data_IF_502660385735
#
_entry.id   IF_502660385735
#
_cell.length_a   1.000
_cell.length_b   1.000
_cell.length_c   1.000
_cell.angle_alpha   90.00
_cell.angle_beta   90.00
_cell.angle_gamma   90.00
#
_symmetry.space_group_name_H-M   'P 1'
#
loop_
_entity.id
_entity.type
_entity.pdbx_description
1 polymer ?
#
# COMPACT_ATOMS: atom_id res chain seq x y z
N UNK A 1 -90.28 -77.83 47.71
CA UNK A 1 -89.77 -77.34 46.53
C UNK A 1 -89.38 -76.07 46.73
N UNK A 2 -87.86 -75.67 46.93
CA UNK A 2 -86.71 -74.82 47.44
C UNK A 2 -86.10 -74.78 46.60
N UNK A 3 -85.93 -73.18 46.04
CA UNK A 3 -85.31 -72.88 45.44
C UNK A 3 -83.74 -71.89 46.22
N UNK A 4 -82.94 -72.17 45.60
CA UNK A 4 -81.21 -72.03 46.41
C UNK A 4 -81.35 -70.44 46.51
N UNK A 5 -80.72 -70.00 47.39
CA UNK A 5 -79.73 -68.67 47.69
C UNK A 5 -78.54 -68.34 46.62
N UNK A 6 -78.81 -67.71 45.78
CA UNK A 6 -77.41 -67.05 45.67
C UNK A 6 -76.77 -65.55 45.95
N UNK A 7 -75.64 -66.17 46.65
CA UNK A 7 -74.87 -65.01 47.20
C UNK A 7 -73.85 -64.36 46.14
N UNK A 8 -73.62 -63.06 46.43
CA UNK A 8 -72.70 -62.23 45.10
C UNK A 8 -71.33 -62.06 46.06
N UNK A 9 -70.48 -62.53 44.72
CA UNK A 9 -69.02 -62.34 45.02
C UNK A 9 -69.23 -60.76 44.48
N UNK A 10 -68.61 -60.58 46.02
CA UNK A 10 -67.55 -58.88 45.73
C UNK A 10 -66.75 -59.05 44.65
N UNK A 11 -66.45 -58.03 43.58
CA UNK A 11 -65.59 -57.26 42.69
C UNK A 11 -64.96 -56.07 42.78
N UNK A 12 -63.60 -57.20 43.37
CA UNK A 12 -62.99 -55.60 43.90
C UNK A 12 -62.21 -55.32 42.58
N UNK A 13 -63.02 -53.77 42.60
CA UNK A 13 -62.21 -53.23 41.34
C UNK A 13 -60.64 -52.39 41.88
N UNK A 14 -59.94 -53.21 41.07
CA UNK A 14 -58.55 -52.84 41.08
C UNK A 14 -58.38 -51.30 40.21
N UNK A 15 -58.23 -50.38 40.94
CA UNK A 15 -57.84 -48.63 40.60
C UNK A 15 -56.12 -48.47 40.13
N UNK A 16 -56.13 -48.96 38.91
CA UNK A 16 -55.07 -48.67 38.08
C UNK A 16 -54.89 -47.22 38.08
N UNK A 17 -54.26 -46.65 38.82
CA UNK A 17 -53.91 -45.36 38.94
C UNK A 17 -52.31 -44.94 38.10
N UNK A 18 -52.90 -44.18 36.61
CA UNK A 18 -51.90 -44.28 35.54
C UNK A 18 -50.61 -42.87 35.71
N UNK A 19 -49.83 -43.17 36.30
CA UNK A 19 -49.12 -41.61 37.07
C UNK A 19 -48.63 -41.25 35.01
N UNK A 20 -48.95 -39.96 35.03
CA UNK A 20 -49.04 -39.56 33.39
C UNK A 20 -47.93 -38.77 33.63
N UNK A 21 -46.10 -39.34 33.59
CA UNK A 21 -45.25 -38.55 33.70
C UNK A 21 -45.08 -37.44 32.35
N UNK A 22 -45.28 -35.80 32.28
CA UNK A 22 -45.44 -34.89 31.34
C UNK A 22 -43.59 -34.76 31.51
N UNK A 23 -43.43 -35.34 30.46
CA UNK A 23 -41.88 -34.80 30.37
C UNK A 23 -42.23 -33.34 29.84
N UNK A 24 -41.71 -32.14 30.50
CA UNK A 24 -41.41 -30.99 29.82
C UNK A 24 -40.23 -31.08 29.24
N UNK A 25 -40.30 -30.85 27.65
CA UNK A 25 -39.01 -30.75 27.06
C UNK A 25 -38.78 -29.42 27.15
N UNK A 26 -37.85 -29.08 28.34
CA UNK A 26 -37.43 -27.30 27.88
C UNK A 26 -36.37 -27.79 26.63
N UNK A 27 -36.52 -26.67 25.68
CA UNK A 27 -35.73 -26.26 24.57
C UNK A 27 -34.00 -25.71 24.91
N UNK A 28 -33.18 -26.69 24.88
CA UNK A 28 -32.17 -25.97 25.71
C UNK A 28 -31.11 -25.29 24.38
N UNK A 29 -32.00 -23.69 24.44
CA UNK A 29 -31.02 -22.49 23.67
C UNK A 29 -29.52 -23.06 23.83
N UNK A 30 -28.99 -23.81 22.82
CA UNK A 30 -27.83 -23.57 22.78
C UNK A 30 -27.74 -22.28 22.15
N UNK A 31 -26.72 -21.14 23.38
CA UNK A 31 -26.61 -19.89 22.74
C UNK A 31 -25.01 -19.86 21.72
N UNK A 32 -25.68 -19.68 21.03
CA UNK A 32 -24.72 -19.69 19.88
C UNK A 32 -23.41 -18.77 20.62
N UNK A 33 -22.02 -19.44 20.55
CA UNK A 33 -21.22 -18.66 20.85
C UNK A 33 -21.03 -17.24 20.01
N UNK A 34 -20.86 -16.01 20.57
CA UNK A 34 -20.59 -15.03 19.34
C UNK A 34 -19.59 -15.15 18.90
N UNK A 35 -19.73 -15.46 17.40
CA UNK A 35 -18.72 -15.45 16.33
C UNK A 35 -17.80 -14.23 16.77
N UNK A 36 -16.38 -14.13 17.37
CA UNK A 36 -15.68 -13.26 17.46
C UNK A 36 -15.34 -12.28 16.29
N UNK A 37 -16.03 -11.07 16.52
CA UNK A 37 -15.69 -10.07 15.70
C UNK A 37 -14.48 -9.53 15.15
N UNK A 38 -13.83 -9.78 13.54
CA UNK A 38 -12.92 -9.70 13.16
C UNK A 38 -12.35 -8.44 14.13
N UNK A 39 -10.82 -8.49 14.55
CA UNK A 39 -10.68 -7.79 15.06
C UNK A 39 -9.73 -6.81 13.62
N UNK A 40 -9.94 -5.92 14.11
CA UNK A 40 -9.94 -4.88 12.90
C UNK A 40 -8.47 -5.33 12.38
N UNK A 41 -8.03 -5.07 11.08
CA UNK A 41 -6.28 -4.74 10.71
C UNK A 41 -5.68 -3.75 11.45
N UNK A 42 -5.12 -3.67 11.90
CA UNK A 42 -3.82 -2.67 12.58
C UNK A 42 -3.69 -1.72 11.41
N UNK A 43 -2.92 -2.72 10.54
CA UNK A 43 -2.35 -2.23 9.36
C UNK A 43 -3.24 -1.32 8.48
N UNK A 44 -4.52 -1.75 7.81
CA UNK A 44 -4.93 -1.22 7.31
C UNK A 44 -5.94 -0.22 7.81
N UNK A 45 -6.24 -0.49 9.06
CA UNK A 45 -6.70 0.71 9.90
C UNK A 45 -5.80 2.05 10.15
N UNK A 46 -4.49 2.09 9.43
CA UNK A 46 -3.63 2.83 10.04
C UNK A 46 -3.63 3.64 9.17
N UNK A 47 -4.12 3.12 7.90
CA UNK A 47 -3.71 4.08 5.93
C UNK A 47 -4.95 4.90 5.97
N UNK A 48 -4.83 6.08 6.85
CA UNK A 48 -5.90 6.73 6.78
C UNK A 48 -5.78 7.67 5.80
N UNK A 49 -4.32 7.36 4.53
CA UNK A 49 -4.68 7.98 3.27
C UNK A 49 -6.19 7.61 2.31
N UNK A 50 -6.26 6.39 2.81
CA UNK A 50 -7.44 5.44 1.78
C UNK A 50 -8.73 6.17 1.94
N UNK A 51 -9.21 6.36 3.29
CA UNK A 51 -10.45 7.12 3.26
C UNK A 51 -10.17 8.38 3.14
N UNK A 52 -9.44 9.64 3.71
CA UNK A 52 -9.13 10.76 3.53
C UNK A 52 -8.73 11.18 2.26
N UNK A 53 -8.58 10.36 0.79
CA UNK A 53 -7.89 11.27 -0.17
C UNK A 53 -9.01 10.30 -0.77
N UNK A 54 -9.94 9.71 -0.41
CA UNK A 54 -11.47 9.10 -1.26
C UNK A 54 -10.97 7.71 -2.12
N UNK A 55 -9.61 7.42 -2.04
CA UNK A 55 -9.03 6.06 -2.84
C UNK A 55 -10.06 4.81 -2.88
N UNK A 56 -10.66 4.31 -1.45
CA UNK A 56 -11.46 3.40 -0.97
C UNK A 56 -13.06 3.77 -1.67
N UNK A 57 -13.04 4.94 -2.36
CA UNK A 57 -14.28 5.52 -2.89
C UNK A 57 -13.57 5.02 -4.64
N UNK A 58 -12.74 5.26 -4.94
CA UNK A 58 -12.23 4.99 -5.99
C UNK A 58 -11.89 3.57 -6.69
N UNK A 59 -12.00 2.60 -5.79
CA UNK A 59 -12.03 1.68 -5.95
C UNK A 59 -12.83 0.58 -6.14
N UNK A 60 -14.13 1.37 -6.57
CA UNK A 60 -15.38 0.80 -6.66
C UNK A 60 -15.18 0.68 -8.21
N UNK A 61 -14.51 1.36 -9.10
CA UNK A 61 -14.46 1.75 -10.52
C UNK A 61 -13.21 0.96 -10.97
N UNK A 62 -12.20 1.53 -10.19
CA UNK A 62 -10.74 0.92 -10.56
C UNK A 62 -9.59 0.92 -9.59
N UNK A 63 -9.02 0.24 -9.31
CA UNK A 63 -7.19 -0.38 -8.71
C UNK A 63 -6.80 -0.63 -9.29
N UNK A 64 -6.08 0.84 -10.65
CA UNK A 64 -5.03 0.71 -11.59
C UNK A 64 -4.85 -0.78 -12.24
N UNK A 65 -5.53 -1.47 -12.18
CA UNK A 65 -5.75 -2.31 -13.27
C UNK A 65 -5.02 -2.02 -15.11
N UNK A 66 -4.24 -2.52 -15.85
CA UNK A 66 -3.41 -2.31 -16.92
C UNK A 66 -2.83 -1.33 -16.24
N UNK A 67 -2.48 -0.41 -15.67
CA UNK A 67 -1.60 0.81 -15.40
C UNK A 67 -0.24 0.36 -15.49
N UNK A 68 1.34 0.30 -15.59
CA UNK A 68 2.32 0.57 -15.02
C UNK A 68 3.17 1.71 -14.57
N UNK A 69 3.13 1.46 -13.23
CA UNK A 69 4.15 2.50 -12.52
C UNK A 69 5.76 2.25 -12.54
N UNK A 70 6.48 2.95 -12.82
CA UNK A 70 7.65 2.78 -12.34
C UNK A 70 8.38 3.84 -11.22
N UNK A 71 8.72 2.60 -10.30
CA UNK A 71 9.64 3.40 -9.17
C UNK A 71 10.95 3.50 -9.55
N UNK A 72 11.33 4.79 -9.40
CA UNK A 72 12.72 4.79 -9.75
C UNK A 72 13.85 4.94 -8.41
N UNK A 73 14.11 4.40 -7.61
CA UNK A 73 14.42 4.69 -6.41
C UNK A 73 15.78 3.87 -5.80
N UNK A 74 15.84 3.12 -4.86
CA UNK A 74 16.82 2.24 -4.19
C UNK A 74 16.83 1.06 -5.01
N UNK A 75 15.69 0.64 -5.61
CA UNK A 75 15.47 -0.79 -5.81
C UNK A 75 14.08 -1.27 -4.83
N UNK A 76 13.29 -2.06 -5.61
CA UNK A 76 12.15 -2.80 -4.77
C UNK A 76 12.29 -4.57 -4.11
N UNK A 77 12.43 -4.74 -3.21
CA UNK A 77 13.08 -5.84 -2.71
C UNK A 77 11.95 -7.04 -3.39
N UNK A 78 12.65 -8.03 -3.15
CA UNK A 78 11.95 -9.75 -4.13
C UNK A 78 11.64 -10.16 -2.71
N UNK A 79 11.65 -9.95 -1.96
CA UNK A 79 11.12 -11.09 -0.88
C UNK A 79 9.99 -10.88 -0.47
N UNK A 80 9.00 -9.75 -0.10
CA UNK A 80 7.77 -9.36 0.80
C UNK A 80 6.93 -10.06 -0.60
N UNK A 81 5.92 -10.07 -0.06
CA UNK A 81 4.79 -10.70 -0.03
C UNK A 81 3.84 -9.74 -0.53
N UNK A 82 4.19 -8.43 -0.22
CA UNK A 82 3.37 -7.33 -0.86
C UNK A 82 3.67 -6.78 -2.42
N UNK A 83 5.21 -7.50 -2.94
CA UNK A 83 5.40 -7.32 -4.12
C UNK A 83 5.33 -8.45 -4.86
N UNK A 84 4.40 -9.73 -4.90
CA UNK A 84 4.77 -11.15 -5.53
C UNK A 84 3.75 -10.47 -6.19
N UNK A 85 3.97 -10.90 -7.78
CA UNK A 85 2.78 -10.33 -8.85
C UNK A 85 2.96 -9.06 -9.12
N UNK A 86 3.17 -7.91 -8.01
CA UNK A 86 3.28 -6.62 -8.30
C UNK A 86 4.55 -6.26 -9.59
N UNK A 87 5.42 -6.44 -9.30
CA UNK A 87 6.52 -6.35 -10.19
C UNK A 87 6.92 -7.20 -11.04
N UNK A 88 6.64 -6.56 -12.31
CA UNK A 88 6.96 -7.50 -13.75
C UNK A 88 8.10 -7.48 -13.99
N UNK A 89 8.76 -6.58 -13.75
CA UNK A 89 10.28 -5.58 -14.64
C UNK A 89 10.89 -5.07 -13.83
N UNK A 90 12.11 -4.85 -13.97
CA UNK A 90 13.35 -4.37 -13.54
C UNK A 90 14.69 -3.62 -14.13
N UNK A 91 15.46 -2.91 -13.56
CA UNK A 91 16.81 -3.17 -14.31
C UNK A 91 17.60 -2.35 -12.76
N UNK A 92 18.65 -2.20 -12.79
CA UNK A 92 19.64 -1.53 -12.19
C UNK A 92 20.53 -0.85 -13.28
N UNK A 93 20.35 0.52 -13.07
CA UNK A 93 21.33 1.72 -13.62
C UNK A 93 22.67 1.88 -13.30
N UNK A 94 22.87 1.87 -11.80
CA UNK A 94 24.07 2.58 -11.33
C UNK A 94 25.10 1.71 -11.50
N UNK A 95 24.76 -0.11 -11.72
CA UNK A 95 25.87 -0.63 -12.47
C UNK A 95 26.90 -1.33 -11.07
N UNK A 96 25.82 -1.26 -9.85
CA UNK A 96 25.97 -2.25 -8.62
C UNK A 96 25.06 -3.01 -8.31
N UNK A 97 24.30 -2.41 -8.37
CA UNK A 97 22.96 -3.44 -7.76
C UNK A 97 22.87 -4.77 -9.31
N UNK A 98 21.53 -5.26 -8.60
CA UNK A 98 21.14 -6.63 -9.50
C UNK A 98 20.54 -6.35 -11.01
N UNK A 99 20.84 -6.91 -11.33
CA UNK A 99 20.62 -7.01 -13.27
C UNK A 99 18.81 -6.13 -13.29
N UNK A 100 17.40 -6.99 -11.97
CA UNK A 100 16.46 -7.03 -12.48
C UNK A 100 15.98 -5.70 -11.19
N UNK A 101 17.00 -5.26 -10.69
CA UNK A 101 16.86 -3.93 -9.75
C UNK A 101 16.25 -4.38 -8.76
N UNK A 102 15.91 -5.44 -8.39
CA UNK A 102 15.09 -6.14 -7.41
C UNK A 102 16.20 -6.34 -5.94
N UNK A 103 17.59 -5.95 -5.89
CA UNK A 103 18.52 -5.85 -4.87
C UNK A 103 18.67 -4.27 -4.19
N UNK A 104 17.66 -4.23 -3.03
CA UNK A 104 17.91 -2.32 -2.72
C UNK A 104 19.16 -2.20 -2.38
N UNK A 105 19.55 -0.72 -3.14
CA UNK A 105 20.68 -0.23 -2.39
C UNK A 105 20.87 1.24 -1.84
N UNK A 106 22.01 1.44 -1.40
CA UNK A 106 22.49 2.23 -0.53
C UNK A 106 22.75 2.46 0.54
N UNK A 107 23.33 2.71 1.23
CA UNK A 107 24.43 3.16 2.55
C UNK A 107 23.68 3.39 3.99
N UNK A 108 22.20 4.28 3.59
CA UNK A 108 22.10 4.93 4.51
C UNK A 108 19.83 4.27 4.80
N UNK A 109 19.56 4.16 3.75
CA UNK A 109 18.04 3.58 3.75
C UNK A 109 18.19 2.73 2.17
N UNK A 110 18.40 1.55 1.94
CA UNK A 110 17.93 0.72 1.33
C UNK A 110 16.59 0.43 0.91
N UNK A 111 15.85 0.28 2.52
CA UNK A 111 14.54 0.32 2.06
C UNK A 111 13.68 1.11 1.73
N UNK A 112 14.01 2.15 1.11
CA UNK A 112 13.34 3.26 0.54
C UNK A 112 12.17 2.77 -0.83
N UNK A 113 12.56 2.48 -1.63
CA UNK A 113 12.05 1.75 -2.81
C UNK A 113 11.29 1.40 -2.59
N UNK A 114 11.39 0.33 -1.53
CA UNK A 114 10.37 -0.33 -0.89
C UNK A 114 8.97 -0.48 -0.51
N UNK A 115 9.35 0.40 0.37
CA UNK A 115 8.07 1.50 1.23
C UNK A 115 7.13 2.54 -0.05
N UNK A 116 8.08 3.48 -0.92
CA UNK A 116 7.68 3.72 -2.09
C UNK A 116 6.67 3.09 -2.66
N UNK A 117 7.47 1.89 -3.60
CA UNK A 117 6.33 0.68 -3.75
C UNK A 117 5.17 0.47 -2.84
N UNK A 118 5.17 -0.07 -2.07
CA UNK A 118 3.95 -0.62 -1.06
C UNK A 118 3.20 0.79 -0.70
N UNK A 119 3.18 2.23 -0.94
CA UNK A 119 2.78 3.05 -0.80
C UNK A 119 1.97 3.45 -2.54
N UNK A 120 2.59 3.06 -3.67
CA UNK A 120 1.96 2.89 -4.52
C UNK A 120 0.95 1.86 -5.21
N UNK A 121 1.81 0.60 -5.17
CA UNK A 121 1.10 -0.32 -5.36
C UNK A 121 1.13 -1.79 -5.00
N UNK A 122 1.27 -1.80 -3.47
CA UNK A 122 1.56 -3.20 -2.70
C UNK A 122 0.30 -3.96 -2.31
N UNK A 123 0.65 -5.07 -2.38
CA UNK A 123 -0.13 -6.26 -2.53
C UNK A 123 -0.54 -6.36 -1.12
N UNK A 124 -1.90 -6.79 -0.72
CA UNK A 124 -2.72 -6.70 0.72
C UNK A 124 -1.80 -8.35 0.52
N UNK A 125 -1.87 -8.86 2.35
CA UNK A 125 -1.68 -10.61 2.23
C UNK A 125 -3.00 -11.17 1.62
N UNK A 126 -2.83 -12.62 1.46
CA UNK A 126 -3.61 -13.26 0.85
C UNK A 126 -5.17 -13.79 1.40
N UNK A 127 -5.08 -13.01 2.41
CA UNK A 127 -6.25 -12.99 3.43
C UNK A 127 -6.88 -12.00 3.44
N UNK A 128 -6.16 -10.75 2.72
CA UNK A 128 -6.62 -9.41 2.49
C UNK A 128 -6.73 -8.74 3.57
N UNK A 129 -5.57 -9.26 4.25
CA UNK A 129 -5.22 -7.85 5.46
C UNK A 129 -3.75 -7.61 4.90
N UNK A 130 -2.73 -6.37 6.22
CA UNK A 130 -1.92 -5.76 5.85
C UNK A 130 -2.28 -4.84 5.03
N UNK A 131 -0.62 -3.97 5.02
CA UNK A 131 -0.83 -2.94 3.93
C UNK A 131 -1.68 -3.36 2.39
N UNK A 132 -2.04 -2.05 2.07
CA UNK A 132 -2.41 -2.22 0.94
C UNK A 132 -2.07 -0.45 0.11
N UNK A 133 -1.31 -0.87 -1.06
CA UNK A 133 -1.01 0.66 -1.92
C UNK A 133 -2.19 0.98 -3.20
N UNK A 134 -1.95 2.07 -2.90
CA UNK A 134 -3.52 2.80 -3.64
C UNK A 134 -3.73 2.58 -4.88
N UNK A 135 -3.10 2.05 -5.99
CA UNK A 135 -3.14 1.21 -6.99
C UNK A 135 -2.81 -0.22 -7.21
N UNK A 136 -3.52 -1.28 -6.37
CA UNK A 136 -2.93 -2.65 -6.10
C UNK A 136 -3.13 -2.94 -6.92
N UNK A 137 -3.80 -2.97 -8.20
CA UNK A 137 -3.63 -3.71 -9.49
C UNK A 137 -2.96 -3.30 -10.28
N UNK A 138 -2.53 -2.15 -10.76
CA UNK A 138 -1.50 -1.81 -11.02
C UNK A 138 -0.26 -2.35 -11.19
N UNK A 139 0.86 -2.33 -12.33
CA UNK A 139 2.09 -3.39 -12.42
C UNK A 139 3.08 -2.19 -11.98
N UNK A 140 4.29 -2.66 -11.42
CA UNK A 140 5.19 -2.19 -10.76
C UNK A 140 6.62 -2.32 -12.00
N UNK A 141 7.29 -1.39 -11.69
CA UNK A 141 8.58 -1.81 -13.22
C UNK A 141 9.66 -1.29 -11.67
N UNK A 142 10.59 -2.18 -11.35
CA UNK A 142 11.63 -1.74 -10.34
C UNK A 142 13.00 -1.40 -10.94
N UNK A 143 13.61 0.26 -10.77
CA UNK A 143 14.70 0.81 -11.44
C UNK A 143 15.52 1.16 -9.69
N UNK A 144 16.94 0.76 -9.83
CA UNK A 144 17.28 0.80 -8.60
C UNK A 144 18.34 2.00 -9.45
N UNK A 145 18.67 3.64 -8.34
CA UNK A 145 20.01 4.51 -8.58
C UNK A 145 20.88 3.90 -7.04
N UNK A 146 22.16 4.08 -7.35
CA UNK A 146 23.01 4.09 -6.48
C UNK A 146 23.05 5.10 -5.32
N UNK A 147 21.71 5.34 -4.81
CA UNK A 147 22.00 7.01 -3.66
C UNK A 147 22.97 6.91 -3.14
N UNK A 148 23.98 7.68 -2.86
CA UNK A 148 25.09 7.82 -1.80
C UNK A 148 26.10 6.94 -1.49
N UNK A 149 26.15 6.06 -2.92
CA UNK A 149 27.06 5.30 -3.31
C UNK A 149 28.33 5.91 -4.30
N UNK A 150 29.67 5.00 -4.05
CA UNK A 150 30.38 5.48 -5.20
C UNK A 150 30.00 4.05 -6.29
N UNK A 151 29.31 4.75 -7.02
CA UNK A 151 28.80 4.07 -8.39
C UNK A 151 29.77 4.28 -9.62
N UNK A 152 30.18 3.25 -10.82
CA UNK A 152 30.44 3.86 -11.90
C UNK A 152 29.64 4.53 -13.04
N UNK A 153 28.79 4.66 -12.43
CA UNK A 153 27.76 5.18 -13.50
C UNK A 153 27.16 6.62 -12.77
N UNK A 154 27.68 7.79 -13.35
CA UNK A 154 27.24 9.46 -12.45
C UNK A 154 25.91 9.21 -12.25
N UNK A 155 25.62 10.02 -11.22
CA UNK A 155 24.20 9.26 -10.90
C UNK A 155 23.02 10.14 -11.27
N UNK A 156 23.73 11.46 -12.33
CA UNK A 156 23.03 12.39 -13.27
C UNK A 156 22.24 11.54 -14.49
N UNK A 157 23.62 10.69 -14.73
CA UNK A 157 23.57 9.35 -15.94
C UNK A 157 22.38 8.36 -15.52
N UNK A 158 22.36 7.66 -14.27
CA UNK A 158 21.47 6.85 -14.09
C UNK A 158 20.18 7.92 -13.95
N UNK A 159 19.93 8.43 -13.33
CA UNK A 159 18.50 9.48 -13.54
C UNK A 159 18.25 9.41 -15.06
N UNK A 160 18.69 9.88 -16.27
CA UNK A 160 18.67 9.59 -17.24
C UNK A 160 18.26 8.21 -18.25
N UNK A 161 19.26 7.74 -17.75
CA UNK A 161 18.89 5.79 -18.11
C UNK A 161 17.69 5.13 -17.88
N UNK A 162 17.77 5.78 -16.27
CA UNK A 162 16.16 5.45 -15.59
C UNK A 162 15.03 5.41 -16.34
N UNK A 163 14.43 7.04 -16.25
CA UNK A 163 13.55 7.33 -17.14
C UNK A 163 13.55 6.80 -18.79
N UNK A 164 14.33 6.85 -19.62
CA UNK A 164 14.57 6.66 -20.93
C UNK A 164 13.99 4.73 -20.77
N UNK A 165 14.49 4.25 -19.84
CA UNK A 165 14.20 2.50 -19.66
C UNK A 165 12.87 2.12 -19.29
N UNK A 166 12.29 3.33 -18.01
CA UNK A 166 10.90 3.12 -17.62
C UNK A 166 10.12 3.23 -18.91
N UNK A 167 10.26 4.21 -19.88
CA UNK A 167 9.32 4.64 -21.06
C UNK A 167 9.03 3.05 -21.76
N UNK A 168 10.81 3.20 -22.49
CA UNK A 168 10.96 1.91 -23.19
C UNK A 168 9.80 0.36 -23.08
N UNK A 169 9.96 0.44 -21.26
CA UNK A 169 9.02 -0.90 -20.91
C UNK A 169 8.02 -0.57 -20.85
N UNK A 170 7.18 0.56 -20.93
CA UNK A 170 5.72 0.77 -20.92
C UNK A 170 5.31 1.66 -19.60
N UNK A 171 6.13 2.09 -18.76
CA UNK A 171 5.41 3.07 -17.74
C UNK A 171 4.12 3.96 -18.01
N UNK A 172 3.45 3.82 -17.69
CA UNK A 172 2.64 5.12 -17.77
C UNK A 172 2.91 6.23 -16.95
N UNK A 173 3.33 6.00 -16.02
CA UNK A 173 3.87 6.97 -14.20
C UNK A 173 4.63 6.37 -14.00
N UNK A 174 5.34 7.67 -13.91
CA UNK A 174 7.37 7.13 -13.33
C UNK A 174 6.90 7.98 -12.09
N UNK A 175 7.20 7.47 -10.85
CA UNK A 175 7.71 7.85 -9.76
C UNK A 175 9.16 8.02 -9.40
N UNK A 176 9.78 9.58 -8.73
CA UNK A 176 10.59 9.72 -8.52
C UNK A 176 10.56 10.87 -6.83
N UNK A 177 11.02 9.59 -5.82
CA UNK A 177 10.74 9.99 -4.11
C UNK A 177 12.07 10.37 -3.74
N UNK A 178 12.67 11.49 -4.69
CA UNK A 178 13.62 11.93 -4.42
C UNK A 178 13.80 13.37 -4.98
N UNK A 179 14.60 14.07 -4.46
CA UNK A 179 14.81 15.87 -4.85
C UNK A 179 16.57 15.94 -4.46
N UNK A 180 16.65 17.17 -5.23
CA UNK A 180 18.27 17.84 -4.87
C UNK A 180 17.82 19.20 -3.96
N UNK A 181 19.18 19.85 -3.42
CA UNK A 181 18.85 20.61 -2.95
C UNK A 181 19.20 21.91 -3.48
N UNK A 182 19.29 22.01 -4.91
CA UNK A 182 19.50 23.23 -6.04
C UNK A 182 17.83 23.27 -6.44
N UNK A 183 17.68 24.47 -7.25
CA UNK A 183 16.45 24.60 -7.86
C UNK A 183 17.01 24.43 -9.47
N UNK A 184 18.08 24.32 -9.79
CA UNK A 184 18.41 23.71 -11.39
C UNK A 184 19.21 22.33 -11.46
N UNK A 185 18.39 21.82 -12.52
CA UNK A 185 19.10 20.48 -12.97
C UNK A 185 20.04 20.35 -13.69
N UNK A 186 20.80 19.50 -13.78
CA UNK A 186 21.03 18.73 -14.89
C UNK A 186 21.18 18.68 -16.34
N UNK A 187 21.57 19.30 -17.23
CA UNK A 187 21.19 19.80 -18.73
C UNK A 187 20.95 17.91 -19.07
N UNK A 188 21.86 17.00 -18.68
CA UNK A 188 21.36 15.63 -18.93
C UNK A 188 20.01 15.19 -18.80
N UNK A 189 19.44 15.77 -18.21
CA UNK A 189 17.73 15.20 -17.88
C UNK A 189 16.77 15.94 -18.64
N UNK A 190 17.09 16.91 -19.59
CA UNK A 190 16.86 17.76 -20.49
C UNK A 190 15.57 16.93 -21.14
N UNK A 191 16.64 15.53 -22.08
CA UNK A 191 15.95 15.03 -23.43
C UNK A 191 15.31 13.59 -22.71
N UNK A 192 15.88 13.49 -21.77
CA UNK A 192 15.17 12.36 -20.85
C UNK A 192 13.73 12.45 -20.32
N UNK A 193 13.62 13.05 -19.70
CA UNK A 193 12.55 14.37 -19.11
C UNK A 193 11.42 14.40 -19.95
N UNK A 194 11.73 15.51 -21.53
CA UNK A 194 10.92 15.52 -22.92
C UNK A 194 10.85 14.05 -23.60
N UNK A 195 11.63 13.20 -22.96
CA UNK A 195 11.08 11.71 -23.66
C UNK A 195 10.40 11.18 -23.47
N UNK A 196 9.97 10.85 -21.85
CA UNK A 196 8.52 10.81 -21.22
C UNK A 196 7.23 11.48 -21.35
N UNK A 197 7.61 12.68 -21.79
CA UNK A 197 6.56 13.61 -21.66
C UNK A 197 5.81 13.45 -23.16
N UNK A 198 6.94 13.40 -24.49
CA UNK A 198 6.25 12.97 -25.69
C UNK A 198 5.95 11.45 -25.90
N UNK A 199 6.31 10.95 -24.90
CA UNK A 199 5.63 9.34 -24.86
C UNK A 199 3.90 9.46 -24.18
N UNK A 200 3.32 10.59 -23.41
CA UNK A 200 2.43 10.75 -22.88
C UNK A 200 2.45 10.09 -21.19
N UNK A 201 3.56 10.06 -20.56
CA UNK A 201 4.24 9.36 -19.16
C UNK A 201 3.96 10.37 -18.44
N UNK A 202 3.46 10.42 -17.51
CA UNK A 202 3.17 11.09 -16.17
C UNK A 202 4.39 10.91 -15.30
N UNK A 203 5.15 12.53 -14.90
CA UNK A 203 6.50 12.35 -14.13
C UNK A 203 5.96 12.89 -12.81
N UNK A 204 6.10 11.82 -11.74
CA UNK A 204 5.27 12.35 -10.26
C UNK A 204 6.75 12.43 -9.18
N UNK A 205 7.14 13.39 -8.43
CA UNK A 205 8.28 13.68 -8.26
C UNK A 205 7.73 14.31 -6.57
N UNK A 206 8.32 14.02 -5.62
CA UNK A 206 8.76 14.18 -3.99
C UNK A 206 9.15 16.04 -4.37
N UNK A 207 8.70 16.71 -3.31
CA UNK A 207 8.95 18.13 -3.27
C UNK A 207 10.42 18.25 -2.34
N UNK A 208 10.20 17.30 -1.57
CA UNK A 208 11.75 16.91 -0.54
C UNK A 208 11.38 17.82 0.76
N UNK A 209 11.99 17.13 1.87
CA UNK A 209 11.22 17.62 3.33
C UNK A 209 12.53 18.05 4.15
N UNK A 210 11.90 19.24 4.99
CA UNK A 210 12.45 20.42 5.83
C UNK A 210 13.31 19.73 6.73
N UNK A 211 12.50 18.64 7.13
CA UNK A 211 13.60 17.65 8.23
C UNK A 211 14.60 17.10 7.89
N UNK A 212 14.90 17.23 7.03
CA UNK A 212 16.28 16.39 5.74
C UNK A 212 16.93 17.38 5.35
N UNK A 213 16.60 18.87 5.92
CA UNK A 213 17.37 19.66 5.66
C UNK A 213 17.00 20.23 4.03
N UNK A 214 16.22 19.68 2.80
CA UNK A 214 15.15 20.49 1.93
C UNK A 214 14.80 21.80 2.27
N UNK A 215 15.19 22.93 2.20
CA UNK A 215 14.95 24.20 2.54
C UNK A 215 13.72 24.36 1.41
N UNK A 216 13.47 24.36 0.35
CA UNK A 216 12.94 24.64 -0.44
C UNK A 216 12.91 23.69 -1.64
N UNK A 217 11.45 23.67 -2.78
CA UNK A 217 11.08 22.47 -3.52
C UNK A 217 12.99 22.45 -4.63
N UNK A 218 13.15 21.42 -4.74
CA UNK A 218 14.51 21.36 -5.77
C UNK A 218 14.08 20.37 -7.32
N UNK A 219 15.59 20.16 -8.00
CA UNK A 219 15.17 19.28 -9.02
C UNK A 219 15.20 17.88 -8.66
N UNK A 220 14.38 17.09 -9.21
CA UNK A 220 13.80 17.05 -10.69
C UNK A 220 12.75 17.99 -9.95
N UNK A 221 11.86 17.96 -9.08
CA UNK A 221 10.61 18.60 -9.04
C UNK A 221 10.33 20.00 -9.17
N UNK A 222 11.34 20.49 -9.63
CA UNK A 222 11.54 21.95 -10.27
C UNK A 222 11.42 21.97 -11.96
N UNK A 223 11.41 20.71 -12.57
CA UNK A 223 11.50 20.84 -14.18
C UNK A 223 10.22 20.87 -14.35
N UNK A 224 9.67 21.87 -15.62
CA UNK A 224 8.37 22.06 -16.41
C UNK A 224 7.72 20.71 -17.07
N UNK A 225 6.27 20.35 -16.63
CA UNK A 225 5.65 19.51 -16.79
C UNK A 225 5.36 18.25 -15.91
N UNK A 226 6.38 18.32 -14.89
CA UNK A 226 6.45 17.25 -13.42
C UNK A 226 5.53 17.73 -12.87
N UNK A 227 4.53 16.54 -11.91
CA UNK A 227 3.88 16.60 -11.18
C UNK A 227 4.78 16.90 -9.77
N UNK A 228 4.75 18.01 -9.03
CA UNK A 228 5.85 18.32 -8.16
C UNK A 228 4.62 17.97 -6.79
N UNK A 229 4.84 17.06 -5.76
CA UNK A 229 3.58 16.72 -4.96
C UNK A 229 4.34 16.97 -3.47
N UNK A 230 3.74 18.19 -3.35
CA UNK A 230 3.92 18.33 -1.48
C UNK A 230 3.27 17.59 -0.49
N UNK A 231 3.80 17.54 1.27
CA UNK A 231 3.41 16.81 1.75
C UNK A 231 2.36 17.15 2.88
N UNK A 232 1.10 16.82 3.06
CA UNK A 232 0.09 17.32 4.41
C UNK A 232 0.04 16.42 5.79
N UNK A 233 -0.02 16.83 6.89
CA UNK A 233 -0.58 15.86 7.95
C UNK A 233 -1.76 15.17 7.57
N UNK A 234 -2.18 14.74 8.33
CA UNK A 234 -3.45 13.79 8.65
C UNK A 234 -4.88 14.77 8.70
N UNK A 235 -4.49 15.96 9.06
CA UNK A 235 -5.53 16.73 9.08
C UNK A 235 -5.43 17.45 7.43
N UNK A 236 -4.94 17.55 6.70
CA UNK A 236 -4.36 18.04 5.73
C UNK A 236 -3.85 19.43 5.60
N UNK A 237 -3.58 19.61 7.03
CA UNK A 237 -2.76 20.97 6.68
C UNK A 237 -0.74 20.79 6.18
N UNK A 238 -0.41 21.61 5.60
CA UNK A 238 1.14 21.27 5.02
C UNK A 238 1.94 21.13 5.92
N UNK A 239 2.43 19.88 5.76
CA UNK A 239 3.40 19.09 6.95
C UNK A 239 4.93 20.37 6.86
N UNK A 240 5.29 20.73 8.42
CA UNK A 240 6.58 21.34 8.50
C UNK A 240 7.63 21.10 8.44
N UNK A 241 8.10 19.27 8.42
CA UNK A 241 9.04 18.41 8.29
C UNK A 241 8.87 17.62 7.29
N UNK A 242 7.92 16.69 6.87
CA UNK A 242 7.61 16.15 5.98
C UNK A 242 7.22 16.92 4.69
N UNK A 243 7.61 17.64 4.73
CA UNK A 243 7.61 18.67 3.25
C UNK A 243 8.49 19.83 2.98
N UNK A 244 8.80 20.37 1.91
CA UNK A 244 9.07 21.60 1.79
C UNK A 244 7.81 22.72 0.81
N UNK A 245 8.45 23.98 0.63
CA UNK A 245 7.39 24.60 0.03
C UNK A 245 8.46 25.10 -1.15
N UNK A 246 7.61 25.57 -1.95
CA UNK A 246 7.91 26.07 -3.43
C UNK A 246 6.75 25.86 -4.19
N UNK A 247 6.74 27.41 -5.34
CA UNK A 247 6.25 27.49 -6.17
C UNK A 247 5.38 26.58 -7.47
N UNK A 248 6.23 25.60 -7.93
CA UNK A 248 6.62 24.52 -8.36
C UNK A 248 5.53 23.34 -7.90
N UNK A 249 4.99 22.91 -6.40
CA UNK A 249 4.38 21.82 -6.08
C UNK A 249 2.91 22.41 -6.69
N UNK A 250 2.45 21.49 -7.60
CA UNK A 250 1.09 20.78 -8.14
C UNK A 250 0.11 20.71 -6.85
N UNK A 251 0.45 19.50 -6.41
CA UNK A 251 -0.64 18.81 -5.50
C UNK A 251 0.40 18.50 -4.13
N UNK A 252 -0.35 18.15 -3.18
CA UNK A 252 -0.13 18.03 -1.89
C UNK A 252 -0.67 16.48 -1.95
N UNK A 253 0.06 15.39 -1.02
CA UNK A 253 -0.96 14.45 -0.67
C UNK A 253 -0.12 14.04 1.20
N UNK A 254 -1.18 13.13 1.72
CA UNK A 254 -0.22 12.77 3.07
C UNK A 254 1.08 12.41 3.17
N UNK A 255 1.78 12.91 4.11
CA UNK A 255 3.59 12.55 3.83
C UNK A 255 3.86 12.40 5.58
N UNK A 256 2.91 11.95 6.22
CA UNK A 256 3.34 12.08 7.94
C UNK A 256 2.90 10.53 8.58
N UNK A 257 2.96 10.15 9.08
CA UNK A 257 2.92 8.67 9.74
C UNK A 257 2.38 7.82 8.71
N UNK A 258 2.93 7.88 7.42
CA UNK A 258 2.68 6.56 6.46
C UNK A 258 3.50 5.42 7.10
N UNK A 259 2.68 4.28 6.30
CA UNK A 259 3.05 2.77 6.77
C UNK A 259 4.05 2.60 5.51
N UNK A 260 5.20 1.53 5.58
CA UNK A 260 6.16 1.38 3.87
C UNK A 260 6.23 0.00 4.72
N UNK A 261 6.50 -1.04 3.24
CA UNK A 261 7.09 -1.98 3.27
C UNK A 261 8.58 -2.34 3.26
N UNK A 262 9.23 -2.68 4.01
CA UNK A 262 10.94 -2.71 4.05
C UNK A 262 11.15 -4.52 3.21
N UNK A 263 12.51 -4.18 2.65
CA UNK A 263 12.69 -5.49 2.26
C UNK A 263 12.78 -6.59 2.74
N UNK A 264 12.62 -6.41 4.02
CA UNK A 264 12.57 -8.05 5.04
C UNK A 264 10.74 -8.31 4.86
N UNK A 265 10.22 -7.51 4.82
CA UNK A 265 8.90 -7.62 4.93
C UNK A 265 8.17 -6.57 5.81
N UNK A 266 9.17 -6.15 6.98
CA UNK A 266 8.50 -5.87 8.52
C UNK A 266 7.21 -4.33 7.76
N UNK A 267 6.82 -3.48 8.52
CA UNK A 267 5.50 -2.45 8.00
C UNK A 267 6.20 -1.75 9.26
N UNK A 268 6.72 -0.60 8.70
CA UNK A 268 7.82 0.80 9.53
C UNK A 268 6.93 1.85 8.91
N UNK A 269 6.57 2.61 9.98
CA UNK A 269 6.00 4.11 9.88
C UNK A 269 6.98 5.09 9.61
N UNK A 270 6.76 5.38 8.71
CA UNK A 270 7.84 6.66 8.12
C UNK A 270 7.02 7.93 7.53
N UNK A 271 7.99 9.45 7.34
CA UNK A 271 7.49 10.34 6.69
C UNK A 271 8.10 10.94 5.92
N UNK A 272 7.48 11.79 4.94
CA UNK A 272 8.33 12.31 3.99
C UNK A 272 7.37 12.66 2.48
N UNK A 273 7.69 14.02 2.33
CA UNK A 273 7.17 13.79 0.42
C UNK A 273 7.62 12.53 -0.13
N UNK A 274 8.20 11.84 0.25
CA UNK A 274 9.09 10.29 -0.99
C UNK A 274 7.40 9.70 -0.38
N UNK A 275 7.10 9.45 0.24
CA UNK A 275 5.68 8.74 0.50
C UNK A 275 4.03 9.35 0.08
N UNK A 276 4.31 10.82 0.01
CA UNK A 276 3.09 11.91 -0.98
C UNK A 276 3.07 11.60 -2.41
N UNK A 277 4.47 11.41 -2.98
CA UNK A 277 4.59 10.84 -4.71
C UNK A 277 3.92 9.67 -4.65
N UNK A 278 4.17 8.40 -4.43
CA UNK A 278 3.40 7.18 -4.47
C UNK A 278 2.52 7.21 -4.42
N UNK A 279 1.62 7.73 -3.27
CA UNK A 279 0.08 7.66 -3.54
C UNK A 279 -0.48 8.34 -4.62
N UNK A 280 0.25 9.35 -4.40
CA UNK A 280 -0.12 10.90 -5.97
C UNK A 280 -0.07 9.91 -7.09
N UNK A 281 1.65 9.21 -7.18
CA UNK A 281 1.18 7.88 -8.62
C UNK A 281 0.23 7.04 -8.69
N UNK A 282 0.19 6.57 -7.36
CA UNK A 282 -1.06 5.78 -7.87
C UNK A 282 -2.88 5.99 -8.20
N UNK A 283 -2.92 7.60 -8.23
CA UNK A 283 -4.28 7.73 -8.10
C UNK A 283 -4.24 8.22 -9.93
#
# INVERSE_FOLDING_TARGET
MTAPRITPRARRLRTVVALLVLAVATPLAMAATPTPTPTADPERAAEYWLEGAHIDAAWKTTRGAGVTIAIIDTGIANGPSAFQGAVTDGTDVSGIGSDDGRTPLGPLDSDHGSRVASLAAGRPNADGTGMIGVAPEAKLLSISLGFGTTAPVPFTKQVADAMRWAVDHGANVINLSFTTNTLEWDRSWDDAFLYAFQHDVVVVVAAGNRGSGTAMVGAPATIPGVLAVGGVDQRGVASRAASTQGISIAVSAPSESLLGVDADGTVETWNGTSGAAPIVAGV
#
